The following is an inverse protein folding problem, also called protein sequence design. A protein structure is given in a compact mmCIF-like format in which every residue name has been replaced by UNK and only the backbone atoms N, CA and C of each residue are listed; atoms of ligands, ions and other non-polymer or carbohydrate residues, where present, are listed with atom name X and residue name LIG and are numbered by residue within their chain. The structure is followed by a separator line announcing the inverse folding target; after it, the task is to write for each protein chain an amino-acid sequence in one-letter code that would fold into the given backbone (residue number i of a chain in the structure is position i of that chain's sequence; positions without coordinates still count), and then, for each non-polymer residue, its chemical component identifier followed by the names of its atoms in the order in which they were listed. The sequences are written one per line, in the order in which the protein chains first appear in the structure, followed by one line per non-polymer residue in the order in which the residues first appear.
data_IF_011439572948
#
_entry.id   IF_011439572948
#
_cell.length_a   1.000
_cell.length_b   1.000
_cell.length_c   1.000
_cell.angle_alpha   90.00
_cell.angle_beta   90.00
_cell.angle_gamma   90.00
#
_symmetry.space_group_name_H-M   'P 1'
#
loop_
_entity.id
_entity.type
_entity.pdbx_description
1 polymer ?
#
# COMPACT_ATOMS: atom_id res chain seq x y z
N UNK A 1 17.88 2.93 15.59
CA UNK A 1 16.40 2.74 14.60
C UNK A 1 15.52 3.54 16.05
N UNK A 2 15.08 4.54 15.83
CA UNK A 2 14.02 5.19 17.13
C UNK A 2 12.89 5.26 16.69
N UNK A 3 11.92 4.56 17.10
CA UNK A 3 10.53 4.47 16.63
C UNK A 3 9.88 4.38 17.87
N UNK A 4 8.71 4.70 18.27
CA UNK A 4 8.10 4.64 19.63
C UNK A 4 7.02 3.79 19.62
N UNK A 5 7.29 2.82 20.90
CA UNK A 5 6.40 2.54 21.86
C UNK A 5 5.07 1.86 21.90
N UNK A 6 4.13 2.07 21.63
CA UNK A 6 2.84 2.97 22.27
C UNK A 6 2.21 1.38 23.10
N UNK A 7 1.55 1.20 24.25
CA UNK A 7 1.06 0.31 25.03
C UNK A 7 -1.04 0.59 24.71
N UNK A 8 -1.34 -0.72 24.46
CA UNK A 8 -2.33 -0.54 24.12
C UNK A 8 -3.19 -1.23 24.93
N UNK A 9 -3.28 -0.92 26.29
CA UNK A 9 -3.66 -2.02 27.61
C UNK A 9 -5.07 -2.39 27.66
N UNK A 10 -6.30 -1.60 27.15
CA UNK A 10 -7.64 -1.56 27.41
C UNK A 10 -7.79 -2.30 25.63
N UNK A 11 -6.66 -2.51 24.75
CA UNK A 11 -7.12 -3.04 23.88
C UNK A 11 -7.99 -2.01 22.68
N UNK A 12 -7.96 -0.93 23.11
CA UNK A 12 -9.46 0.27 22.66
C UNK A 12 -8.64 0.01 20.76
N UNK A 13 -7.15 0.17 20.85
CA UNK A 13 -6.61 0.98 19.56
C UNK A 13 -7.01 0.24 18.67
N UNK A 14 -6.34 -1.71 19.14
CA UNK A 14 -6.63 -2.39 18.32
C UNK A 14 -8.06 -2.91 17.27
N UNK A 15 -9.15 -3.01 18.24
CA UNK A 15 -10.59 -2.35 18.03
C UNK A 15 -11.07 -1.69 16.91
N UNK A 16 -10.54 -0.24 17.31
CA UNK A 16 -10.75 0.70 16.33
C UNK A 16 -9.99 0.65 15.28
N UNK A 17 -8.86 -0.16 15.04
CA UNK A 17 -8.54 -0.08 13.68
C UNK A 17 -8.92 -1.60 13.18
N UNK A 18 -9.96 -2.20 14.08
CA UNK A 18 -10.40 -3.53 13.08
C UNK A 18 -9.88 -4.38 13.07
N UNK A 19 -8.72 -4.78 14.35
CA UNK A 19 -7.59 -5.46 13.82
C UNK A 19 -7.44 -6.86 15.26
N UNK A 20 -7.99 -6.30 16.19
CA UNK A 20 -8.49 -7.68 17.13
C UNK A 20 -9.16 -8.42 17.08
N UNK A 21 -8.48 -9.58 17.39
CA UNK A 21 -9.34 -10.60 17.27
C UNK A 21 -10.07 -10.69 18.80
N UNK A 22 -11.42 -10.93 18.35
CA UNK A 22 -12.44 -10.63 19.72
C UNK A 22 -11.83 -11.96 21.21
N UNK A 23 -11.86 -13.38 20.18
CA UNK A 23 -11.84 -14.49 20.63
C UNK A 23 -10.61 -14.78 21.66
N UNK A 24 -9.45 -14.15 21.22
CA UNK A 24 -8.18 -14.92 21.85
C UNK A 24 -7.40 -13.13 22.49
N UNK A 25 -8.34 -11.83 22.48
CA UNK A 25 -7.37 -11.10 22.51
C UNK A 25 -6.04 -10.25 21.77
N UNK A 26 -6.11 -11.07 21.05
CA UNK A 26 -4.67 -10.83 20.13
C UNK A 26 -4.92 -9.89 18.88
N UNK A 27 -4.43 -8.86 19.07
CA UNK A 27 -4.67 -8.71 17.44
C UNK A 27 -3.68 -9.03 16.82
N UNK A 28 -4.32 -9.07 15.25
CA UNK A 28 -3.84 -9.44 13.78
C UNK A 28 -2.65 -8.75 13.71
N UNK A 29 -1.84 -8.98 12.19
CA UNK A 29 -0.82 -7.92 12.50
C UNK A 29 -0.89 -7.16 11.23
N UNK A 30 -1.96 -5.72 11.76
CA UNK A 30 -1.89 -4.45 11.01
C UNK A 30 -1.07 -3.31 10.70
N UNK A 31 -1.06 -3.13 9.23
CA UNK A 31 -0.31 -1.83 9.07
C UNK A 31 -0.87 -0.78 8.47
N UNK A 32 -0.58 0.26 8.77
CA UNK A 32 -1.64 1.40 8.60
C UNK A 32 -0.50 2.51 7.91
N UNK A 33 -1.23 3.33 6.78
CA UNK A 33 -0.20 4.60 6.32
C UNK A 33 -1.24 5.28 6.52
N UNK A 34 -0.91 6.86 6.92
CA UNK A 34 -2.17 7.62 7.50
C UNK A 34 -1.37 8.72 6.53
N UNK A 35 -1.90 9.64 5.72
CA UNK A 35 -1.38 10.74 5.27
C UNK A 35 -1.46 12.41 6.19
N UNK A 36 -0.86 13.25 5.88
CA UNK A 36 -0.66 14.05 6.24
C UNK A 36 -2.18 15.21 7.15
N UNK A 37 -3.42 14.35 6.59
CA UNK A 37 -4.26 14.61 7.07
C UNK A 37 -4.80 14.14 7.89
N UNK A 38 -4.29 13.09 8.58
CA UNK A 38 -5.08 11.86 9.17
C UNK A 38 -5.73 11.16 8.61
N UNK A 39 -5.60 10.91 7.19
CA UNK A 39 -7.04 9.88 7.08
C UNK A 39 -5.75 8.57 6.10
N UNK A 40 -6.59 7.36 6.27
CA UNK A 40 -6.03 6.29 6.66
C UNK A 40 -5.87 5.76 4.90
N UNK A 41 -4.86 5.64 3.94
CA UNK A 41 -4.82 5.74 2.61
C UNK A 41 -4.39 3.62 2.27
N UNK A 42 -3.80 3.20 3.12
CA UNK A 42 -3.45 1.72 2.92
C UNK A 42 -3.47 0.85 4.02
N UNK A 43 -4.12 -0.22 3.95
CA UNK A 43 -3.99 -0.94 4.87
C UNK A 43 -3.42 -2.71 5.11
N UNK A 44 -2.79 -3.16 5.49
CA UNK A 44 -2.22 -4.49 4.94
C UNK A 44 -2.32 -5.18 6.58
N UNK A 45 -3.26 -6.03 6.66
CA UNK A 45 -3.47 -7.03 7.43
C UNK A 45 -2.88 -8.74 7.39
N UNK A 46 -2.26 -8.95 8.23
CA UNK A 46 -1.33 -10.02 7.70
C UNK A 46 -2.06 -11.19 8.86
N UNK A 47 -2.31 -12.91 8.42
CA UNK A 47 -2.75 -13.53 10.08
C UNK A 47 -1.25 -13.37 10.76
N UNK A 48 -1.08 -14.27 12.45
CA UNK A 48 -0.21 -14.36 12.99
C UNK A 48 1.23 -14.74 12.31
N UNK A 49 0.81 -15.54 11.88
CA UNK A 49 2.49 -16.52 11.42
C UNK A 49 2.84 -16.15 10.19
N UNK A 50 2.45 -15.06 9.47
CA UNK A 50 2.74 -14.27 8.21
C UNK A 50 3.80 -12.97 8.48
N UNK A 51 4.81 -12.88 8.30
CA UNK A 51 5.23 -11.44 8.80
C UNK A 51 4.89 -10.36 7.48
N UNK A 52 5.41 -9.17 7.64
CA UNK A 52 5.01 -8.23 6.28
C UNK A 52 6.42 -7.87 6.29
N UNK A 53 6.60 -7.07 4.97
CA UNK A 53 7.40 -6.52 4.26
C UNK A 53 7.58 -5.30 4.46
N UNK A 54 8.83 -5.07 5.11
CA UNK A 54 9.23 -2.85 4.76
C UNK A 54 9.69 -2.53 3.31
N UNK A 55 10.46 -3.04 2.36
CA UNK A 55 10.14 -3.39 1.45
C UNK A 55 8.71 -2.74 0.19
N UNK A 56 7.52 -3.19 0.44
CA UNK A 56 6.48 -3.12 0.27
C UNK A 56 5.81 -2.07 1.34
N UNK A 57 5.87 -1.74 2.31
CA UNK A 57 5.51 -0.36 3.06
C UNK A 57 6.02 0.74 2.92
N UNK A 58 7.49 0.85 2.04
CA UNK A 58 8.41 1.99 1.65
C UNK A 58 7.62 1.87 0.55
N UNK A 59 7.52 1.36 -0.30
CA UNK A 59 7.07 1.15 -1.77
C UNK A 59 5.31 1.83 -1.72
N UNK A 60 4.33 1.54 -1.29
CA UNK A 60 3.37 2.20 -1.15
C UNK A 60 3.48 3.69 -0.36
N UNK A 61 4.53 4.09 0.42
CA UNK A 61 4.49 4.76 0.87
C UNK A 61 4.50 5.85 0.24
N UNK A 62 5.91 5.44 -0.60
CA UNK A 62 6.70 6.38 -2.17
C UNK A 62 5.57 6.76 -2.70
N UNK A 63 4.96 5.80 -3.04
CA UNK A 63 3.68 6.07 -4.29
C UNK A 63 2.80 7.19 -3.62
N UNK A 64 1.96 7.28 -2.23
CA UNK A 64 1.43 7.90 -1.83
C UNK A 64 2.21 9.45 -1.52
N UNK A 65 3.42 9.78 -1.12
CA UNK A 65 3.98 10.64 -1.01
C UNK A 65 4.43 11.32 -2.50
N UNK A 66 4.19 10.69 -3.52
CA UNK A 66 4.37 11.03 -5.04
C UNK A 66 3.36 11.83 -5.66
N UNK A 67 2.46 11.20 -5.47
CA UNK A 67 0.36 11.36 -5.77
C UNK A 67 0.24 12.68 -4.94
N UNK A 68 0.77 12.74 -3.83
CA UNK A 68 0.64 14.02 -2.81
C UNK A 68 1.34 15.22 -3.45
N UNK A 69 2.28 14.88 -4.06
CA UNK A 69 3.49 16.14 -4.08
C UNK A 69 3.30 16.55 -6.03
N UNK A 70 2.77 15.41 -6.58
CA UNK A 70 2.43 15.84 -8.08
C UNK A 70 1.05 15.51 -8.99
N UNK A 71 -0.06 14.86 -7.75
CA UNK A 71 -1.28 15.18 -8.20
C UNK A 71 -1.24 13.47 -9.22
N UNK A 72 -0.42 12.93 -10.05
CA UNK A 72 -0.41 12.02 -11.01
C UNK A 72 -0.63 10.16 -10.10
N UNK A 73 -1.52 9.42 -10.55
CA UNK A 73 -1.17 8.14 -10.05
C UNK A 73 -0.06 7.35 -10.34
N UNK A 74 0.35 6.41 -9.80
CA UNK A 74 1.03 5.12 -9.70
C UNK A 74 0.34 4.12 -10.30
N UNK A 75 0.80 3.34 -11.52
CA UNK A 75 0.30 2.05 -11.79
C UNK A 75 0.99 0.70 -10.49
N UNK A 76 0.51 -0.11 -11.24
CA UNK A 76 0.89 -1.35 -10.46
C UNK A 76 2.57 -1.40 -10.33
N UNK A 77 2.45 -2.29 -9.08
CA UNK A 77 4.34 -2.53 -8.78
C UNK A 77 5.09 -1.06 -8.71
N UNK A 78 4.73 -0.07 -9.52
CA UNK A 78 4.99 1.51 -9.36
C UNK A 78 6.57 1.51 -8.34
N UNK A 79 7.49 2.26 -8.31
CA UNK A 79 8.57 2.12 -7.57
C UNK A 79 9.03 3.40 -8.14
N UNK A 80 9.85 4.72 -7.37
CA UNK A 80 10.35 5.78 -7.69
C UNK A 80 10.82 5.86 -9.09
N UNK A 81 11.49 6.66 -9.94
CA UNK A 81 11.38 6.52 -11.38
C UNK A 81 10.56 5.63 -12.17
N UNK A 82 9.63 4.75 -11.94
CA UNK A 82 8.93 4.40 -12.99
C UNK A 82 8.14 5.32 -13.66
N UNK A 83 7.24 5.48 -15.05
CA UNK A 83 6.35 5.70 -15.64
C UNK A 83 5.17 6.13 -14.40
N UNK A 84 4.41 7.21 -14.44
CA UNK A 84 3.02 7.59 -13.77
C UNK A 84 1.33 7.75 -14.71
N UNK A 85 0.87 7.72 -14.27
CA UNK A 85 -0.49 8.28 -15.29
C UNK A 85 -0.72 9.81 -14.94
N UNK A 86 -0.94 10.47 -15.93
CA UNK A 86 -1.95 11.74 -15.74
C UNK A 86 -3.07 11.42 -16.05
N UNK A 87 -4.28 11.90 -15.06
CA UNK A 87 -5.33 11.68 -15.16
C UNK A 87 -5.98 12.26 -16.34
N UNK A 88 -5.32 13.15 -16.31
CA UNK A 88 -5.76 14.36 -17.80
C UNK A 88 -5.71 13.82 -18.92
N UNK A 89 -4.36 12.80 -19.39
CA UNK A 89 -4.24 12.00 -20.85
C UNK A 89 -3.89 11.21 -20.05
N UNK A 90 -4.68 10.03 -19.58
CA UNK A 90 -4.01 8.25 -19.12
C UNK A 90 -3.78 7.53 -20.65
N UNK A 91 -4.77 7.99 -21.42
CA UNK A 91 -4.20 7.17 -23.23
C UNK A 91 -3.03 7.44 -23.14
N UNK A 92 -1.56 8.34 -22.47
CA UNK A 92 -0.85 8.45 -23.16
C UNK A 92 -0.03 7.60 -22.68
N UNK A 93 0.01 7.30 -21.25
CA UNK A 93 0.90 6.18 -20.89
C UNK A 93 0.80 4.59 -21.37
N UNK A 94 -1.28 4.86 -21.41
CA UNK A 94 -1.43 3.22 -22.04
C UNK A 94 -0.95 2.91 -23.77
N UNK A 95 -0.57 3.93 -24.16
CA UNK A 95 -0.54 3.93 -25.92
C UNK A 95 1.18 3.22 -25.82
N UNK A 96 1.90 4.26 -24.90
CA UNK A 96 3.64 3.53 -24.46
C UNK A 96 3.64 2.40 -24.54
N UNK A 97 2.83 1.98 -23.28
CA UNK A 97 2.95 0.56 -22.58
C UNK A 97 1.79 -0.45 -22.74
N UNK A 98 1.36 0.09 -23.97
CA UNK A 98 0.38 -1.05 -24.60
C UNK A 98 0.61 -2.43 -25.24
N UNK A 99 2.10 -2.46 -25.54
CA UNK A 99 2.75 -3.82 -26.51
C UNK A 99 3.33 -4.56 -24.99
N UNK A 100 3.47 -4.13 -23.83
CA UNK A 100 3.66 -5.38 -22.62
C UNK A 100 2.33 -6.48 -22.37
N UNK A 101 1.00 -5.59 -22.39
CA UNK A 101 -0.17 -6.16 -22.14
C UNK A 101 -0.66 -7.69 -22.99
N UNK A 102 -0.16 -7.25 -24.06
CA UNK A 102 -0.34 -8.50 -25.57
C UNK A 102 0.80 -9.77 -25.66
N UNK A 103 1.76 -10.03 -25.10
CA UNK A 103 2.58 -10.89 -25.66
C UNK A 103 2.43 -12.27 -24.40
N UNK A 104 1.48 -11.82 -23.31
CA UNK A 104 1.57 -13.20 -22.34
C UNK A 104 0.82 -13.99 -22.79
N UNK A 105 -0.11 -13.80 -23.93
CA UNK A 105 -1.32 -15.19 -24.48
C UNK A 105 -0.95 -16.00 -25.85
N UNK A 106 0.76 -15.45 -25.84
CA UNK A 106 0.81 -16.54 -27.24
C UNK A 106 1.88 -17.52 -26.99
N UNK A 107 2.70 -17.62 -25.72
CA UNK A 107 3.04 -18.43 -24.66
C UNK A 107 3.15 -19.80 -24.27
N UNK A 108 1.54 -19.92 -24.09
CA UNK A 108 0.82 -20.97 -23.29
C UNK A 108 0.46 -21.74 -24.55
N UNK A 109 1.01 -22.11 -25.48
CA UNK A 109 0.56 -22.91 -26.42
C UNK A 109 1.88 -24.11 -27.22
#
# INVERSE_FOLDING_TARGET
MEIPILSDYNKQIATDFGVLDKSTGIPYRGLFIIDQKGLIRHTLVNDLPIGRSVDEAYRVLSALKYFEEHGEVCPADWEEGDDTIDVKSPKDYFKEHARDYYHDEEEEK
#
